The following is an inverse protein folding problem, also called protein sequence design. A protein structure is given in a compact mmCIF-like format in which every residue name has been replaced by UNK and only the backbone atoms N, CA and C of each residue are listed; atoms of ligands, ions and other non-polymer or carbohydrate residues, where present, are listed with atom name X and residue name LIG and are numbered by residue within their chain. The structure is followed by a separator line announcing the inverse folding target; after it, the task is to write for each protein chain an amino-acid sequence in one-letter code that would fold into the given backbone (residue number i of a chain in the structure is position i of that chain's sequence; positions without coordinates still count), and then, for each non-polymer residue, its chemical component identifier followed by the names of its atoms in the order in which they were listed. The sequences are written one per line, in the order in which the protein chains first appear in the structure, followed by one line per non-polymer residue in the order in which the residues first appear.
data_IF_345948583304
#
_entry.id   IF_345948583304
#
_cell.length_a   1.000
_cell.length_b   1.000
_cell.length_c   1.000
_cell.angle_alpha   90.00
_cell.angle_beta   90.00
_cell.angle_gamma   90.00
#
_symmetry.space_group_name_H-M   'P 1'
#
loop_
_entity.id
_entity.type
_entity.pdbx_description
1 polymer ?
#
# COMPACT_ATOMS: atom_id res chain seq x y z
N UNK A 1 -37.53 2.61 -41.66
CA UNK A 1 -36.64 2.62 -40.69
C UNK A 1 -36.12 4.03 -40.61
N UNK A 2 -36.31 4.24 -39.14
CA UNK A 2 -35.59 5.15 -38.72
C UNK A 2 -34.31 5.15 -38.57
N UNK A 3 -33.48 6.43 -39.06
CA UNK A 3 -32.07 6.51 -38.94
C UNK A 3 -31.82 6.95 -37.41
N UNK A 4 -30.21 5.67 -36.88
CA UNK A 4 -29.56 6.15 -35.70
C UNK A 4 -29.65 7.70 -35.68
N UNK A 5 -29.87 8.09 -34.67
CA UNK A 5 -29.15 9.41 -33.81
C UNK A 5 -27.69 9.62 -33.45
N UNK A 6 -26.97 10.08 -34.47
CA UNK A 6 -25.57 10.26 -34.33
C UNK A 6 -25.25 10.75 -32.75
N UNK A 7 -24.28 10.28 -32.29
CA UNK A 7 -23.45 11.20 -31.02
C UNK A 7 -23.07 12.49 -31.50
N UNK A 8 -23.11 13.16 -30.36
CA UNK A 8 -23.74 14.75 -30.09
C UNK A 8 -21.94 14.70 -29.46
N UNK A 9 -21.15 15.32 -29.84
CA UNK A 9 -19.80 16.07 -29.12
C UNK A 9 -20.09 16.41 -27.49
N UNK A 10 -19.48 15.95 -26.70
CA UNK A 10 -19.59 16.59 -25.19
C UNK A 10 -19.00 18.16 -25.12
N UNK A 11 -20.67 18.43 -25.09
CA UNK A 11 -20.39 20.06 -24.29
C UNK A 11 -19.57 21.13 -23.83
N UNK A 12 -19.15 21.63 -23.87
CA UNK A 12 -18.39 22.15 -23.00
C UNK A 12 -19.24 23.02 -21.43
N UNK A 13 -20.38 22.96 -21.95
CA UNK A 13 -21.43 23.45 -20.96
C UNK A 13 -21.48 21.92 -19.87
N UNK A 14 -21.75 21.17 -20.18
CA UNK A 14 -21.85 19.80 -19.90
C UNK A 14 -20.40 18.87 -19.24
N UNK A 15 -19.10 19.33 -19.67
CA UNK A 15 -17.80 19.41 -19.19
C UNK A 15 -17.39 20.09 -17.64
N UNK A 16 -18.49 21.02 -18.01
CA UNK A 16 -17.68 21.96 -16.73
C UNK A 16 -18.76 21.61 -15.66
N UNK A 17 -20.04 21.43 -15.77
CA UNK A 17 -21.13 21.05 -15.04
C UNK A 17 -20.51 19.62 -14.35
N UNK A 18 -19.73 18.50 -15.54
CA UNK A 18 -19.72 17.44 -14.90
C UNK A 18 -17.85 17.63 -13.79
N UNK A 19 -17.15 18.57 -14.08
CA UNK A 19 -16.29 19.10 -13.26
C UNK A 19 -16.83 19.54 -12.04
N UNK A 20 -18.00 20.63 -12.00
CA UNK A 20 -18.08 21.06 -10.75
C UNK A 20 -19.01 20.10 -9.53
N UNK A 21 -19.64 18.88 -10.33
CA UNK A 21 -20.36 18.05 -9.87
C UNK A 21 -19.01 17.65 -9.20
N UNK A 22 -18.43 16.60 -10.13
CA UNK A 22 -16.65 16.04 -8.96
C UNK A 22 -15.90 16.44 -8.04
N UNK A 23 -16.37 18.03 -8.29
CA UNK A 23 -15.70 18.89 -7.41
C UNK A 23 -16.43 19.21 -5.87
N UNK A 24 -18.19 19.02 -6.03
CA UNK A 24 -19.18 19.00 -4.87
C UNK A 24 -18.87 17.85 -4.22
N UNK A 25 -18.80 16.14 -5.30
CA UNK A 25 -18.91 14.82 -4.37
C UNK A 25 -16.95 14.81 -3.87
N UNK A 26 -16.18 15.98 -4.18
CA UNK A 26 -15.05 15.85 -3.44
C UNK A 26 -14.87 17.15 -2.04
N UNK A 27 -16.13 17.28 -1.17
CA UNK A 27 -15.92 18.10 -0.50
C UNK A 27 -14.97 17.40 0.20
N UNK A 28 -14.18 19.14 1.16
CA UNK A 28 -13.37 18.92 1.66
C UNK A 28 -13.45 18.20 3.42
N UNK A 29 -13.20 17.33 3.12
CA UNK A 29 -12.76 16.57 4.72
C UNK A 29 -14.01 16.71 5.80
N UNK A 30 -14.81 15.46 5.45
CA UNK A 30 -15.79 14.74 6.50
C UNK A 30 -15.62 13.85 6.92
N UNK A 31 -14.94 13.54 8.37
CA UNK A 31 -14.49 12.13 9.10
C UNK A 31 -15.74 11.14 8.96
N UNK A 32 -16.51 11.79 8.52
CA UNK A 32 -18.04 10.62 8.93
C UNK A 32 -18.27 10.14 7.54
N UNK A 33 -17.87 10.31 6.33
CA UNK A 33 -18.22 8.81 5.35
C UNK A 33 -17.14 7.50 5.42
N UNK A 34 -16.64 7.10 6.44
CA UNK A 34 -16.05 5.92 7.10
C UNK A 34 -17.12 4.97 7.11
N UNK A 35 -18.68 4.99 7.04
CA UNK A 35 -19.81 3.51 7.29
C UNK A 35 -19.96 3.39 5.66
N UNK A 36 -19.77 3.75 4.68
CA UNK A 36 -20.02 3.10 3.35
C UNK A 36 -19.08 2.71 2.56
N UNK A 37 -17.86 2.17 2.81
CA UNK A 37 -16.63 1.75 2.43
C UNK A 37 -16.96 0.42 2.75
N UNK A 38 -17.68 -0.13 4.24
CA UNK A 38 -17.84 -1.43 4.88
C UNK A 38 -18.74 -2.39 4.56
N UNK A 39 -20.14 -2.08 3.69
CA UNK A 39 -20.63 -2.24 2.81
C UNK A 39 -20.00 -3.42 1.54
N UNK A 40 -19.00 -3.30 1.05
CA UNK A 40 -18.94 -3.91 -0.07
C UNK A 40 -17.61 -4.67 -0.22
N UNK A 41 -17.34 -5.36 1.66
CA UNK A 41 -15.69 -5.93 1.74
C UNK A 41 -16.45 -7.25 2.60
N UNK A 42 -18.04 -8.42 1.87
CA UNK A 42 -18.36 -9.37 2.46
C UNK A 42 -17.19 -10.33 1.59
N UNK A 43 -16.02 -10.80 2.25
CA UNK A 43 -15.65 -12.20 1.42
C UNK A 43 -13.97 -11.51 1.44
N UNK A 44 -13.60 -11.29 2.41
CA UNK A 44 -12.11 -12.02 2.85
C UNK A 44 -11.52 -11.55 4.62
N UNK A 45 -11.18 -12.83 4.57
CA UNK A 45 -10.67 -13.34 6.08
C UNK A 45 -10.50 -12.21 7.03
N UNK A 46 -11.57 -11.93 7.92
CA UNK A 46 -11.81 -11.18 9.05
C UNK A 46 -10.56 -10.72 10.12
N UNK A 47 -9.37 -11.08 9.87
CA UNK A 47 -8.02 -11.00 10.38
C UNK A 47 -7.91 -9.45 10.24
N UNK A 48 -7.66 -8.44 9.47
CA UNK A 48 -6.92 -7.41 9.47
C UNK A 48 -7.31 -6.15 9.49
N UNK A 49 -8.97 -6.03 10.50
CA UNK A 49 -9.31 -4.30 10.85
C UNK A 49 -8.32 -3.88 11.77
N UNK A 50 -7.15 -4.35 12.31
CA UNK A 50 -6.35 -3.07 13.10
C UNK A 50 -5.18 -2.54 12.40
N UNK A 51 -5.06 -2.65 11.02
CA UNK A 51 -4.45 -1.71 10.19
C UNK A 51 -4.84 -0.46 9.45
N UNK A 52 -6.42 -0.49 9.30
CA UNK A 52 -6.68 -0.21 8.13
C UNK A 52 -6.94 1.57 7.69
N UNK A 53 -7.08 1.93 9.13
CA UNK A 53 -6.90 3.15 9.11
C UNK A 53 -6.40 4.69 8.87
N UNK A 54 -4.53 3.83 8.34
CA UNK A 54 -3.59 4.76 8.07
C UNK A 54 -2.69 4.04 6.86
N UNK A 55 -3.54 3.02 6.19
CA UNK A 55 -2.98 2.37 5.09
C UNK A 55 -3.43 2.83 3.74
N UNK A 56 -2.31 3.24 2.76
CA UNK A 56 -2.55 3.90 1.28
C UNK A 56 -2.27 2.57 0.53
N UNK A 57 -3.18 2.13 -0.15
CA UNK A 57 -3.48 1.10 -1.04
C UNK A 57 -3.10 1.82 -2.57
N UNK A 58 -1.98 1.67 -2.84
CA UNK A 58 -1.25 2.11 -4.32
C UNK A 58 -2.09 1.13 -5.64
N UNK A 59 -2.35 1.67 -6.75
CA UNK A 59 -2.71 1.24 -7.99
C UNK A 59 -3.53 0.12 -7.68
N UNK A 60 -4.74 0.67 -6.92
CA UNK A 60 -5.63 -0.35 -6.66
C UNK A 60 -6.96 -0.07 -7.98
N UNK A 61 -7.05 -1.09 -8.34
CA UNK A 61 -7.93 -1.28 -9.93
C UNK A 61 -9.28 -1.35 -9.04
N UNK A 62 -10.23 -0.45 -10.18
CA UNK A 62 -11.79 -0.71 -9.50
C UNK A 62 -11.78 -1.80 -9.84
N UNK A 63 -12.61 -3.25 -8.64
CA UNK A 63 -13.15 -4.06 -9.26
C UNK A 63 -14.68 -3.92 -9.54
N UNK A 64 -15.11 -4.12 -10.92
CA UNK A 64 -16.78 -4.37 -10.81
C UNK A 64 -16.91 -5.75 -10.87
N UNK A 65 -18.09 -6.00 -9.21
CA UNK A 65 -18.09 -7.40 -8.76
C UNK A 65 -18.38 -8.15 -9.72
N UNK A 66 -17.81 -9.36 -10.61
CA UNK A 66 -18.28 -9.83 -11.96
C UNK A 66 -17.69 -11.73 -10.87
N UNK A 67 -19.08 -12.30 -10.92
CA UNK A 67 -18.82 -13.13 -9.84
C UNK A 67 -18.51 -14.37 -10.35
N UNK A 68 -17.93 -14.12 -11.76
CA UNK A 68 -17.44 -15.35 -12.70
C UNK A 68 -16.02 -14.87 -12.85
N UNK A 69 -15.62 -13.76 -12.03
CA UNK A 69 -14.09 -13.67 -11.82
C UNK A 69 -13.34 -14.31 -10.53
N UNK A 70 -12.69 -15.62 -11.22
CA UNK A 70 -11.99 -16.01 -9.50
C UNK A 70 -10.97 -15.13 -9.42
N UNK A 71 -10.21 -14.07 -10.61
CA UNK A 71 -9.38 -13.41 -10.48
C UNK A 71 -9.11 -12.14 -9.39
N UNK A 72 -8.58 -12.25 -8.05
CA UNK A 72 -8.60 -11.25 -7.52
C UNK A 72 -7.40 -10.17 -8.00
N UNK A 73 -7.81 -9.18 -8.70
CA UNK A 73 -7.09 -7.96 -9.23
C UNK A 73 -6.06 -7.47 -8.29
N UNK A 74 -6.51 -6.71 -7.05
CA UNK A 74 -5.68 -6.47 -5.93
C UNK A 74 -5.22 -7.36 -4.78
N UNK A 75 -5.14 -8.51 -4.89
CA UNK A 75 -4.08 -9.30 -4.62
C UNK A 75 -2.75 -8.96 -4.34
N UNK A 76 -2.03 -8.16 -5.20
CA UNK A 76 -0.31 -7.71 -5.21
C UNK A 76 -0.64 -6.17 -4.91
N UNK A 77 -1.82 -5.75 -4.46
CA UNK A 77 -1.61 -4.26 -4.29
C UNK A 77 -0.11 -3.95 -3.24
N UNK A 78 0.28 -2.45 -3.37
CA UNK A 78 1.33 -2.25 -2.58
C UNK A 78 0.20 -1.85 -1.52
N UNK A 79 1.00 -1.56 -0.35
CA UNK A 79 0.31 -1.32 0.70
C UNK A 79 1.42 -0.71 1.59
N UNK A 80 1.08 0.65 1.98
CA UNK A 80 2.05 1.64 2.88
C UNK A 80 1.36 2.17 3.88
N UNK A 81 1.96 2.33 4.91
CA UNK A 81 1.61 3.66 5.85
C UNK A 81 1.58 4.82 5.57
N UNK A 82 0.16 5.43 5.20
CA UNK A 82 0.16 6.83 5.47
C UNK A 82 1.01 7.79 6.16
N UNK A 83 1.47 8.81 5.81
CA UNK A 83 2.12 9.65 6.38
C UNK A 83 1.20 11.15 6.96
N UNK A 84 1.27 11.53 8.70
CA UNK A 84 -0.11 12.75 8.57
C UNK A 84 0.21 13.73 7.45
N UNK A 85 -0.72 14.51 6.68
CA UNK A 85 -0.84 15.82 6.37
C UNK A 85 0.24 17.23 6.97
N UNK A 86 0.96 16.95 8.42
CA UNK A 86 1.84 17.48 8.74
C UNK A 86 3.04 17.31 8.48
N UNK A 87 3.52 16.42 9.02
CA UNK A 87 4.57 15.60 7.64
C UNK A 87 5.20 15.83 6.75
N UNK A 88 4.02 15.09 5.72
CA UNK A 88 4.01 15.87 4.66
C UNK A 88 4.21 17.42 4.10
N UNK A 89 3.63 18.04 4.94
CA UNK A 89 3.59 19.54 4.42
C UNK A 89 5.17 19.81 5.04
N UNK A 90 5.45 19.55 5.77
CA UNK A 90 7.30 19.51 6.34
C UNK A 90 8.39 19.32 5.66
N UNK A 91 7.88 17.83 4.77
CA UNK A 91 9.12 17.23 4.07
C UNK A 91 9.03 18.32 2.77
N UNK A 92 7.80 18.43 2.26
CA UNK A 92 7.64 19.72 1.22
C UNK A 92 8.03 21.27 1.34
N UNK A 93 8.72 21.51 2.83
CA UNK A 93 8.79 22.93 3.44
C UNK A 93 10.20 22.22 2.83
N UNK A 94 10.73 21.39 3.44
CA UNK A 94 12.17 20.82 3.14
C UNK A 94 12.71 21.42 2.26
N UNK A 95 12.39 19.99 1.54
CA UNK A 95 12.31 20.46 0.16
C UNK A 95 12.91 21.71 -1.03
N UNK A 96 12.05 22.65 -0.21
CA UNK A 96 11.66 23.89 -1.19
C UNK A 96 13.01 24.92 -0.43
N UNK A 97 13.67 24.06 0.36
CA UNK A 97 15.06 24.57 0.73
C UNK A 97 15.97 24.72 -0.33
N UNK A 98 17.19 25.75 -0.66
CA UNK A 98 17.81 26.03 -1.58
C UNK A 98 18.59 25.09 -1.46
N UNK A 99 19.62 23.88 -2.54
CA UNK A 99 20.45 23.18 -2.49
C UNK A 99 21.47 23.72 -2.10
N UNK A 100 22.27 23.37 -0.87
CA UNK A 100 23.83 24.03 -0.94
C UNK A 100 24.80 22.98 -1.56
N UNK A 101 25.77 22.73 -2.54
CA UNK A 101 27.07 22.37 -2.88
C UNK A 101 27.80 21.53 -1.77
N UNK A 102 27.74 20.38 -1.36
CA UNK A 102 28.70 20.05 -0.59
C UNK A 102 29.85 19.25 -0.98
N UNK A 103 30.75 19.30 -0.39
CA UNK A 103 32.30 18.40 -1.18
C UNK A 103 32.47 17.28 -0.85
N UNK A 104 33.07 16.51 -1.89
CA UNK A 104 32.79 15.48 -2.08
C UNK A 104 33.11 14.17 -0.92
N UNK A 105 34.19 14.69 0.03
CA UNK A 105 33.71 14.28 0.99
C UNK A 105 32.51 13.91 2.08
N UNK A 106 31.68 14.77 1.72
CA UNK A 106 30.72 14.14 2.70
C UNK A 106 29.08 13.77 1.37
N UNK A 107 29.70 13.28 0.19
CA UNK A 107 29.08 12.93 -0.83
C UNK A 107 28.40 11.08 -0.32
N UNK A 108 29.61 10.44 0.64
CA UNK A 108 29.32 9.59 1.03
C UNK A 108 28.31 9.33 2.30
N UNK A 109 27.41 8.36 2.15
CA UNK A 109 26.79 8.18 3.41
C UNK A 109 26.63 6.75 3.42
N UNK A 110 27.40 6.55 4.84
CA UNK A 110 26.92 4.69 5.44
C UNK A 110 25.66 4.22 5.53
N UNK A 111 25.31 3.48 5.33
CA UNK A 111 23.86 2.63 5.54
C UNK A 111 23.42 2.81 6.95
N UNK A 112 24.40 2.78 7.61
CA UNK A 112 24.31 2.82 9.39
C UNK A 112 23.70 4.03 9.49
N UNK A 113 23.76 5.07 9.02
CA UNK A 113 23.38 6.48 8.93
C UNK A 113 21.47 6.33 9.25
N UNK A 114 21.29 5.49 8.73
CA UNK A 114 19.73 5.38 7.75
C UNK A 114 18.87 4.20 8.23
N UNK A 115 19.65 3.20 8.54
CA UNK A 115 19.23 1.77 8.95
C UNK A 115 19.52 1.40 10.01
N UNK A 116 18.70 0.97 11.20
CA UNK A 116 18.73 0.34 12.49
C UNK A 116 19.22 -0.61 12.32
N UNK A 117 20.67 -1.05 13.36
CA UNK A 117 21.76 -2.41 13.00
C UNK A 117 20.54 -3.60 13.00
N UNK A 118 19.35 -3.36 14.52
CA UNK A 118 18.73 -4.34 14.33
C UNK A 118 17.32 -4.82 13.70
N UNK A 119 17.28 -3.85 12.54
CA UNK A 119 15.84 -3.95 11.34
C UNK A 119 16.20 -5.15 10.66
N UNK A 120 15.99 -6.26 11.00
CA UNK A 120 15.49 -6.97 10.11
C UNK A 120 13.78 -7.48 9.27
N UNK A 121 14.29 -7.36 7.61
CA UNK A 121 12.99 -8.21 7.20
C UNK A 121 12.47 -9.33 7.78
N UNK A 122 11.39 -9.39 7.29
CA UNK A 122 10.75 -11.02 7.45
C UNK A 122 10.93 -11.69 6.80
N UNK A 123 11.59 -13.03 7.55
CA UNK A 123 12.03 -14.28 7.04
C UNK A 123 10.57 -15.08 7.11
N UNK A 124 10.85 -16.45 5.87
CA UNK A 124 9.50 -17.05 5.74
C UNK A 124 9.44 -18.01 6.97
N UNK A 125 8.65 -18.25 7.63
CA UNK A 125 8.63 -19.50 8.99
C UNK A 125 8.62 -20.51 7.87
N UNK A 126 9.70 -21.72 8.82
CA UNK A 126 9.21 -23.01 8.28
C UNK A 126 8.73 -23.86 8.37
N UNK A 127 8.32 -24.96 6.52
CA UNK A 127 7.36 -25.16 6.11
C UNK A 127 7.88 -26.58 5.56
N UNK A 128 6.85 -27.35 5.73
CA UNK A 128 6.90 -28.75 5.11
C UNK A 128 6.00 -29.19 3.93
N UNK A 129 6.31 -29.58 2.72
CA UNK A 129 5.08 -30.45 1.73
C UNK A 129 3.77 -31.58 2.32
N UNK A 130 3.87 -31.78 3.82
CA UNK A 130 2.99 -32.30 4.58
C UNK A 130 1.77 -31.10 4.69
N UNK A 131 2.35 -30.05 5.15
CA UNK A 131 1.35 -29.02 5.57
C UNK A 131 0.41 -28.78 4.65
N UNK A 132 -0.98 -29.09 5.31
CA UNK A 132 -2.09 -27.91 3.93
C UNK A 132 -1.88 -26.60 3.57
N UNK A 133 -2.49 -26.19 3.08
CA UNK A 133 -2.40 -24.40 1.93
C UNK A 133 -3.29 -23.42 3.01
N UNK A 134 -3.99 -24.11 3.46
CA UNK A 134 -4.64 -23.44 4.88
C UNK A 134 -3.62 -23.18 5.88
N UNK A 135 -3.09 -24.47 6.46
CA UNK A 135 -2.34 -24.51 7.31
C UNK A 135 -1.29 -23.51 7.25
N UNK A 136 -0.56 -23.91 6.23
CA UNK A 136 1.21 -22.71 5.73
C UNK A 136 0.37 -21.53 5.56
N UNK A 137 -0.58 -21.15 5.02
CA UNK A 137 -1.63 -19.66 4.67
C UNK A 137 -1.95 -18.73 6.62
N UNK A 138 -2.25 -19.67 7.50
CA UNK A 138 -2.33 -19.31 8.49
C UNK A 138 -1.28 -19.00 9.29
N UNK A 139 0.01 -19.94 8.92
CA UNK A 139 1.44 -19.90 9.92
C UNK A 139 1.69 -18.73 9.50
N UNK A 140 1.85 -18.07 8.10
CA UNK A 140 2.56 -17.10 7.44
C UNK A 140 1.94 -15.98 7.81
N UNK A 141 0.60 -15.90 8.00
CA UNK A 141 -0.11 -14.82 8.35
C UNK A 141 0.48 -14.42 9.66
N UNK A 142 -0.07 -15.45 10.22
CA UNK A 142 0.24 -15.50 11.98
C UNK A 142 1.67 -14.40 12.08
N UNK A 143 3.11 -15.68 11.36
CA UNK A 143 4.29 -14.73 11.63
C UNK A 143 4.51 -13.76 11.45
N UNK A 144 3.57 -13.12 10.15
CA UNK A 144 4.10 -11.63 9.90
C UNK A 144 3.42 -10.36 10.21
N UNK A 145 2.14 -10.86 11.25
CA UNK A 145 1.03 -9.93 11.53
C UNK A 145 2.33 -10.16 13.13
N UNK A 146 2.87 -10.85 13.89
CA UNK A 146 4.00 -10.99 15.01
C UNK A 146 4.92 -10.48 14.76
N UNK A 147 5.39 -10.18 13.25
CA UNK A 147 6.73 -9.24 13.18
C UNK A 147 6.36 -7.78 12.74
N UNK A 148 4.77 -7.23 12.46
CA UNK A 148 4.93 -6.04 12.25
C UNK A 148 4.63 -5.49 13.75
N UNK A 149 4.20 -5.89 14.81
CA UNK A 149 3.48 -5.72 16.49
C UNK A 149 5.17 -5.81 16.71
N UNK A 150 5.98 -6.55 16.60
CA UNK A 150 7.43 -6.72 17.29
C UNK A 150 7.98 -5.12 16.49
N UNK A 151 7.79 -4.71 15.19
CA UNK A 151 8.84 -3.47 14.72
C UNK A 151 7.54 -2.04 15.28
N UNK A 152 6.55 -1.95 15.47
CA UNK A 152 5.71 -1.42 15.52
C UNK A 152 6.14 -0.85 17.65
N UNK A 153 6.17 -1.92 18.18
CA UNK A 153 6.39 -1.48 20.00
C UNK A 153 8.02 -1.10 19.60
N UNK A 154 8.98 -1.70 18.60
CA UNK A 154 10.48 -1.35 18.80
C UNK A 154 10.91 -0.06 18.33
N UNK A 155 10.27 0.58 17.22
CA UNK A 155 10.54 1.77 16.19
C UNK A 155 9.36 2.43 16.94
N UNK A 156 9.36 4.15 16.25
CA UNK A 156 8.57 5.29 16.39
C UNK A 156 8.22 5.08 15.05
N UNK A 157 7.32 5.36 14.69
CA UNK A 157 7.24 5.41 12.66
C UNK A 157 7.42 6.41 12.01
N UNK A 158 8.19 7.87 12.43
CA UNK A 158 9.44 8.74 11.61
C UNK A 158 10.84 8.09 12.21
N UNK A 159 11.01 6.49 12.66
CA UNK A 159 12.23 6.16 12.92
C UNK A 159 12.49 5.23 11.68
N UNK A 160 11.50 5.03 11.49
CA UNK A 160 11.60 3.70 10.12
C UNK A 160 10.94 3.98 8.43
N UNK A 161 11.90 3.63 7.53
CA UNK A 161 11.50 4.13 6.14
C UNK A 161 9.93 2.94 6.03
N UNK A 162 9.36 3.97 4.54
CA UNK A 162 8.79 2.89 4.05
C UNK A 162 8.83 1.60 3.96
N UNK A 163 7.98 0.45 4.22
CA UNK A 163 7.70 -0.38 3.87
C UNK A 163 6.41 -1.62 3.36
N UNK A 164 6.23 -2.51 3.11
CA UNK A 164 5.74 -3.36 2.57
C UNK A 164 4.04 -3.74 3.38
N UNK A 165 3.34 -3.26 3.50
CA UNK A 165 2.56 -3.96 4.67
C UNK A 165 2.03 -5.11 3.95
N UNK A 166 1.54 -5.50 2.25
CA UNK A 166 0.80 -7.01 2.62
C UNK A 166 1.71 -8.14 2.23
N UNK A 167 1.44 -9.12 2.84
CA UNK A 167 1.72 -10.45 2.71
C UNK A 167 2.63 -10.81 1.51
N UNK A 168 1.15 -10.71 0.36
CA UNK A 168 1.40 -11.35 -0.86
C UNK A 168 2.80 -11.03 -1.33
N UNK A 169 2.91 -9.75 -1.12
CA UNK A 169 4.35 -9.15 -1.79
C UNK A 169 5.88 -9.66 -1.31
N UNK A 170 5.60 -9.90 -0.12
CA UNK A 170 6.83 -10.65 1.27
C UNK A 170 6.70 -11.90 0.68
N UNK A 171 5.63 -12.69 0.61
CA UNK A 171 5.38 -13.97 -0.22
C UNK A 171 6.66 -14.23 -1.57
N UNK A 172 6.11 -13.15 -2.45
CA UNK A 172 7.27 -13.25 -3.98
C UNK A 172 8.58 -12.89 -3.81
N UNK A 173 8.85 -12.07 -2.51
CA UNK A 173 10.48 -12.44 -2.28
C UNK A 173 10.85 -13.70 -1.48
N UNK A 174 9.88 -14.00 -0.87
CA UNK A 174 10.74 -15.33 -0.45
C UNK A 174 10.69 -16.62 -1.19
N UNK A 175 10.17 -16.84 -2.08
CA UNK A 175 9.73 -17.55 -3.15
C UNK A 175 11.10 -17.67 -4.17
N UNK A 176 11.30 -15.93 -4.48
CA UNK A 176 12.44 -15.74 -5.12
C UNK A 176 13.66 -16.11 -4.06
N UNK A 177 14.08 -15.49 -2.88
CA UNK A 177 14.89 -15.90 -2.04
C UNK A 177 15.28 -17.39 -2.06
N UNK A 178 14.49 -18.32 -1.95
CA UNK A 178 14.14 -19.76 -2.17
C UNK A 178 14.82 -20.43 -3.22
N UNK A 179 14.59 -19.73 -4.68
CA UNK A 179 14.97 -20.13 -5.52
C UNK A 179 16.80 -19.66 -6.08
N UNK A 180 17.20 -18.72 -5.54
CA UNK A 180 18.36 -18.11 -5.43
C UNK A 180 19.69 -18.15 -5.31
N UNK A 181 20.39 -18.70 -6.09
CA UNK A 181 21.99 -18.98 -5.72
C UNK A 181 22.75 -17.82 -5.45
N UNK A 182 22.56 -16.93 -6.08
CA UNK A 182 23.38 -15.75 -5.83
C UNK A 182 22.31 -14.22 -5.87
N UNK A 183 22.97 -13.29 -4.71
CA UNK A 183 21.89 -12.27 -4.42
C UNK A 183 23.08 -11.05 -4.62
N UNK A 184 23.16 -9.97 -5.46
CA UNK A 184 23.42 -8.92 -5.24
C UNK A 184 22.54 -7.79 -4.81
N UNK A 185 23.44 -7.46 -3.60
CA UNK A 185 23.04 -6.51 -2.90
C UNK A 185 23.66 -4.65 -3.10
#
# INVERSE_FOLDING_TARGET
MPHGRKKVPFSGKAKKLQLQAKKQTKSPWNDNDRRVKSILVAGSSDDDEYLEDNVQKLNQQPVRPNPTSKSNANRYLLQFKRESDAELRERKEQSRKTLVPLPETSLEVSSEQYFPDDLKFPVRPPWDFNMSKEQLDARENRYFTEYFKDIEKRYKSTELSFFELNLETWRQLWRVMEMLDIALV
#
